data_IF_401598992206
#
_entry.id   IF_401598992206
#
_cell.length_a   1.000
_cell.length_b   1.000
_cell.length_c   1.000
_cell.angle_alpha   90.00
_cell.angle_beta   90.00
_cell.angle_gamma   90.00
#
_symmetry.space_group_name_H-M   'P 1'
#
loop_
_entity.id
_entity.type
_entity.pdbx_description
1 polymer ?
#
# COMPACT_ATOMS: atom_id res chain seq x y z
N UNK A 1 63.60 31.19 -12.87
CA UNK A 1 63.27 29.92 -12.34
C UNK A 1 62.12 30.29 -11.52
N UNK A 2 60.83 29.98 -11.36
CA UNK A 2 59.56 29.82 -10.92
C UNK A 2 59.65 30.82 -8.99
N UNK A 3 58.70 31.66 -9.43
CA UNK A 3 57.29 31.57 -7.99
C UNK A 3 56.34 31.70 -8.71
N UNK A 4 54.83 31.19 -7.85
CA UNK A 4 54.10 30.79 -8.50
C UNK A 4 52.95 31.73 -7.57
N UNK A 5 52.35 32.68 -8.37
CA UNK A 5 50.96 33.13 -8.04
C UNK A 5 50.14 32.86 -7.26
N UNK A 6 50.16 32.24 -6.17
CA UNK A 6 48.81 31.66 -5.24
C UNK A 6 47.90 33.00 -4.89
N UNK A 7 46.80 32.34 -5.29
CA UNK A 7 45.19 33.58 -4.76
C UNK A 7 44.94 33.99 -3.81
N UNK A 8 44.34 35.00 -4.03
CA UNK A 8 44.17 35.83 -2.31
C UNK A 8 42.94 35.06 -1.00
N UNK A 9 42.78 33.54 -1.78
CA UNK A 9 42.15 32.82 -0.86
C UNK A 9 43.12 32.40 0.20
N UNK A 10 43.88 33.51 1.13
CA UNK A 10 44.27 32.90 1.89
C UNK A 10 44.09 33.63 3.34
N UNK A 11 43.14 34.24 3.24
CA UNK A 11 42.46 34.41 4.15
C UNK A 11 41.24 33.66 5.26
N UNK A 12 41.79 32.12 5.24
CA UNK A 12 41.45 30.82 5.57
C UNK A 12 41.36 31.05 7.45
N UNK A 13 40.52 32.14 8.04
CA UNK A 13 40.28 31.83 9.48
C UNK A 13 41.12 31.90 10.82
N UNK A 14 42.12 32.79 10.66
CA UNK A 14 42.88 32.59 11.97
C UNK A 14 41.83 32.38 13.04
N UNK A 15 42.01 31.29 13.81
CA UNK A 15 40.80 30.33 15.06
C UNK A 15 40.77 31.67 16.25
N UNK A 16 40.33 32.55 16.65
CA UNK A 16 40.32 33.57 17.54
C UNK A 16 40.11 32.24 18.87
N UNK A 17 41.31 32.24 19.19
CA UNK A 17 42.24 31.44 20.38
C UNK A 17 41.28 31.98 21.97
N UNK A 18 40.50 32.77 21.61
CA UNK A 18 40.24 33.83 23.14
C UNK A 18 38.38 32.92 22.93
N UNK A 19 37.60 32.52 21.89
CA UNK A 19 36.52 31.68 22.21
C UNK A 19 36.20 30.54 22.99
N UNK A 20 37.56 29.60 22.46
CA UNK A 20 37.77 28.60 22.93
C UNK A 20 38.31 28.62 24.74
N UNK A 21 38.65 29.36 25.37
CA UNK A 21 39.13 29.79 26.54
C UNK A 21 37.71 30.02 27.34
N UNK A 22 36.63 30.69 27.18
CA UNK A 22 35.32 30.98 27.39
C UNK A 22 34.27 29.87 27.46
N UNK A 23 34.81 27.89 26.86
CA UNK A 23 34.30 26.93 27.10
C UNK A 23 32.84 26.84 26.25
N UNK A 24 32.59 27.75 25.55
CA UNK A 24 31.62 27.90 24.22
C UNK A 24 31.41 26.61 23.24
N UNK A 25 30.65 25.91 23.88
CA UNK A 25 30.12 24.86 22.99
C UNK A 25 29.76 25.25 21.51
N UNK A 26 30.12 24.88 20.39
CA UNK A 26 29.47 25.13 18.83
C UNK A 26 28.36 24.76 18.88
N UNK A 27 27.70 25.86 18.54
CA UNK A 27 25.59 25.15 18.15
C UNK A 27 25.28 24.32 17.39
N UNK A 28 24.82 23.41 17.77
CA UNK A 28 24.26 21.61 16.84
C UNK A 28 23.64 22.32 16.33
N UNK A 29 24.48 21.74 14.67
CA UNK A 29 23.37 21.79 13.24
C UNK A 29 22.24 20.92 12.92
N UNK A 30 21.47 22.12 12.59
CA UNK A 30 20.10 21.43 12.60
C UNK A 30 19.79 19.95 11.89
N UNK A 31 18.87 19.53 12.67
CA UNK A 31 18.38 18.14 11.74
C UNK A 31 17.78 18.59 10.62
N UNK A 32 18.33 18.22 9.38
CA UNK A 32 18.22 17.78 8.29
C UNK A 32 16.94 16.92 7.90
N UNK A 33 15.86 16.37 7.97
CA UNK A 33 15.34 15.05 7.53
C UNK A 33 15.52 15.14 5.68
N UNK A 34 16.33 14.33 5.43
CA UNK A 34 16.20 14.11 3.51
C UNK A 34 14.35 13.67 3.16
N UNK A 35 14.16 14.57 2.27
CA UNK A 35 13.13 13.96 1.75
C UNK A 35 13.41 13.05 0.40
N UNK A 36 12.87 11.45 1.15
CA UNK A 36 12.50 10.44 -0.20
C UNK A 36 11.56 10.80 -1.43
N UNK A 37 11.88 10.47 -2.13
CA UNK A 37 11.30 10.30 -3.39
C UNK A 37 9.58 9.70 -3.17
N UNK A 38 8.56 9.84 -3.80
CA UNK A 38 7.44 8.64 -3.46
C UNK A 38 8.16 7.70 -4.63
N UNK A 39 7.39 6.82 -4.66
CA UNK A 39 7.49 5.41 -5.58
C UNK A 39 6.86 5.72 -6.64
N UNK A 40 7.60 5.11 -7.87
CA UNK A 40 6.75 5.62 -9.36
C UNK A 40 5.35 5.15 -9.06
N UNK A 41 4.33 5.74 -9.84
CA UNK A 41 3.02 5.22 -10.06
C UNK A 41 3.51 4.25 -11.04
N UNK A 42 2.27 2.91 -11.03
CA UNK A 42 2.03 2.41 -12.08
C UNK A 42 2.33 2.86 -13.62
N UNK A 43 2.81 2.77 -14.16
CA UNK A 43 2.56 2.82 -15.58
C UNK A 43 1.73 2.32 -16.07
N UNK A 44 0.56 2.49 -16.46
CA UNK A 44 -0.28 1.89 -17.43
C UNK A 44 -0.07 2.21 -18.81
N UNK A 45 0.55 1.82 -19.52
CA UNK A 45 0.69 1.65 -21.13
C UNK A 45 -0.40 1.36 -21.62
N UNK A 46 -1.81 2.52 -21.96
CA UNK A 46 -2.88 2.89 -22.97
C UNK A 46 -2.12 2.46 -24.10
N UNK A 47 -2.18 1.60 -25.00
CA UNK A 47 -2.54 1.74 -26.42
C UNK A 47 -2.57 0.58 -27.04
N UNK A 48 -3.83 0.18 -27.36
CA UNK A 48 -4.32 -0.61 -28.48
C UNK A 48 -6.01 -0.63 -28.39
N UNK A 49 -6.16 0.11 -28.90
CA UNK A 49 -8.54 0.38 -29.37
C UNK A 49 -8.01 -1.28 -30.05
N UNK A 50 -8.83 -2.03 -29.47
CA UNK A 50 -9.88 -2.72 -31.03
C UNK A 50 -11.20 -3.64 -29.61
N UNK A 51 -12.23 -3.03 -29.40
CA UNK A 51 -13.21 -4.00 -29.22
C UNK A 51 -13.36 -5.08 -28.60
N UNK A 52 -13.86 -5.08 -27.27
CA UNK A 52 -15.18 -6.34 -26.67
C UNK A 52 -15.03 -5.79 -25.44
N UNK A 53 -16.29 -5.91 -24.89
CA UNK A 53 -17.29 -5.66 -23.42
C UNK A 53 -16.73 -6.18 -22.04
N UNK A 54 -17.10 -5.68 -21.03
CA UNK A 54 -17.16 -5.61 -19.22
C UNK A 54 -15.85 -6.14 -19.11
N UNK A 55 -15.71 -5.29 -18.04
CA UNK A 55 -15.71 -5.60 -16.68
C UNK A 55 -15.09 -4.25 -15.95
N UNK A 56 -15.72 -3.73 -15.33
CA UNK A 56 -16.03 -2.82 -14.44
C UNK A 56 -15.83 -3.25 -12.57
N UNK A 57 -14.63 -3.87 -12.63
CA UNK A 57 -13.99 -3.96 -11.35
C UNK A 57 -13.70 -3.31 -10.60
N UNK A 58 -15.16 -2.62 -9.83
CA UNK A 58 -14.17 -1.80 -9.43
C UNK A 58 -13.55 -2.72 -7.72
N UNK A 59 -12.74 -2.91 -7.21
CA UNK A 59 -12.32 -3.07 -6.12
C UNK A 59 -11.82 -1.91 -5.12
N UNK A 60 -12.24 -1.60 -4.79
CA UNK A 60 -12.61 -0.46 -3.28
C UNK A 60 -10.91 -1.16 -2.65
N UNK A 61 -10.17 -0.06 -2.37
CA UNK A 61 -8.53 -0.78 -1.90
C UNK A 61 -8.77 -1.35 -0.35
N UNK A 62 -8.57 -2.21 -0.30
CA UNK A 62 -7.60 -2.81 0.84
C UNK A 62 -6.20 -3.30 0.39
N UNK A 63 -4.87 -2.50 0.28
CA UNK A 63 -4.11 -3.28 -0.03
C UNK A 63 -3.75 -4.03 1.65
N UNK A 64 -3.02 -4.73 1.54
CA UNK A 64 -1.54 -5.99 1.91
C UNK A 64 -1.38 -7.08 1.24
N UNK A 65 -0.30 -6.79 0.48
CA UNK A 65 0.45 -7.64 0.25
C UNK A 65 1.18 -8.23 1.14
N UNK A 66 0.75 -9.82 1.54
CA UNK A 66 1.44 -10.06 3.00
C UNK A 66 1.25 -11.86 2.45
N UNK A 67 2.50 -12.29 2.62
CA UNK A 67 2.68 -14.04 2.74
C UNK A 67 2.31 -15.08 2.82
N UNK A 68 1.44 -15.95 2.17
CA UNK A 68 1.07 -17.39 2.24
C UNK A 68 1.02 -17.49 4.43
N UNK A 69 -0.05 -17.40 4.91
CA UNK A 69 -0.43 -18.23 5.99
C UNK A 69 -1.88 -17.98 6.63
N UNK A 70 -2.78 -17.56 6.11
CA UNK A 70 -4.61 -17.26 6.60
C UNK A 70 -5.53 -17.66 4.84
N UNK A 71 -5.18 -18.74 4.30
CA UNK A 71 -5.84 -19.03 3.31
C UNK A 71 -7.83 -19.30 4.05
N UNK A 72 -7.90 -19.59 5.43
CA UNK A 72 -9.37 -19.14 6.22
C UNK A 72 -9.55 -17.64 6.28
N UNK A 73 -8.42 -16.81 6.32
CA UNK A 73 -9.10 -15.21 6.05
C UNK A 73 -9.26 -15.00 5.17
N UNK A 74 -8.25 -15.23 3.75
CA UNK A 74 -8.69 -14.67 2.49
C UNK A 74 -10.12 -15.35 2.52
N UNK A 75 -10.58 -16.75 2.41
CA UNK A 75 -11.26 -17.10 2.18
C UNK A 75 -12.43 -16.76 2.68
N UNK A 76 -12.92 -16.12 3.99
CA UNK A 76 -13.53 -15.99 4.75
C UNK A 76 -13.90 -14.57 4.13
N UNK A 77 -12.97 -13.24 4.08
CA UNK A 77 -13.51 -12.24 3.24
C UNK A 77 -14.14 -12.07 2.09
N UNK A 78 -13.88 -12.89 1.59
CA UNK A 78 -14.63 -12.76 -0.12
C UNK A 78 -15.10 -13.74 0.26
N UNK A 79 -15.94 -14.66 0.43
CA UNK A 79 -17.31 -14.78 1.07
C UNK A 79 -18.19 -13.79 1.66
N UNK A 80 -17.92 -13.16 2.00
CA UNK A 80 -18.41 -11.97 3.18
C UNK A 80 -18.73 -10.73 1.82
N UNK A 81 -17.88 -11.04 1.07
CA UNK A 81 -17.83 -9.49 -0.23
C UNK A 81 -18.74 -10.03 -1.37
N UNK A 82 -18.84 -11.61 -1.56
CA UNK A 82 -20.07 -11.83 -2.29
C UNK A 82 -21.43 -11.63 -1.62
N UNK A 83 -21.50 -12.27 -0.70
CA UNK A 83 -22.76 -12.04 0.07
C UNK A 83 -23.06 -10.34 0.22
N UNK A 84 -22.35 -9.80 0.48
CA UNK A 84 -22.91 -8.11 0.60
C UNK A 84 -22.94 -7.89 -1.04
N UNK A 85 -22.37 -8.04 -2.09
CA UNK A 85 -22.58 -8.09 -3.47
C UNK A 85 -24.13 -8.01 -3.44
N UNK A 86 -24.68 -9.49 -3.64
CA UNK A 86 -25.94 -10.08 -3.48
C UNK A 86 -26.77 -8.82 -2.71
N UNK A 87 -26.61 -8.79 -1.92
CA UNK A 87 -27.58 -7.64 -0.65
C UNK A 87 -27.67 -5.88 -1.40
N UNK A 88 -26.73 -5.63 -2.21
CA UNK A 88 -26.69 -3.99 -2.53
C UNK A 88 -26.83 -4.47 -4.10
N UNK A 89 -26.66 -5.20 -5.18
CA UNK A 89 -27.18 -5.19 -6.36
C UNK A 89 -27.80 -6.13 -7.12
N UNK A 90 -27.74 -7.11 -6.39
CA UNK A 90 -29.06 -8.58 -6.19
C UNK A 90 -28.04 -9.32 -6.78
N UNK A 91 -28.69 -10.93 -6.81
CA UNK A 91 -28.01 -12.17 -7.40
C UNK A 91 -27.75 -11.64 -8.56
N UNK A 92 -28.15 -11.34 -9.79
CA UNK A 92 -28.14 -11.33 -10.84
C UNK A 92 -26.75 -10.64 -11.41
N UNK A 93 -26.16 -9.51 -10.74
CA UNK A 93 -25.10 -8.92 -11.19
C UNK A 93 -24.18 -9.59 -11.90
N UNK A 94 -23.35 -9.23 -12.93
CA UNK A 94 -22.32 -10.07 -13.27
C UNK A 94 -21.33 -10.07 -12.34
N UNK A 95 -20.69 -8.54 -11.83
CA UNK A 95 -19.69 -8.82 -10.91
C UNK A 95 -19.89 -10.11 -9.86
N UNK A 96 -20.61 -9.69 -8.91
CA UNK A 96 -21.68 -11.28 -8.24
C UNK A 96 -21.22 -12.50 -8.47
N UNK A 97 -21.50 -12.72 -9.49
CA UNK A 97 -21.18 -14.36 -10.25
C UNK A 97 -20.11 -14.51 -10.30
N UNK A 98 -18.72 -13.54 -10.67
CA UNK A 98 -17.72 -13.39 -10.80
C UNK A 98 -17.23 -13.90 -9.41
N UNK A 99 -17.25 -13.12 -8.38
CA UNK A 99 -16.94 -13.26 -6.54
C UNK A 99 -17.60 -14.98 -6.57
N UNK A 100 -19.25 -15.14 -6.49
CA UNK A 100 -18.94 -16.57 -6.49
C UNK A 100 -18.35 -17.44 -6.77
N UNK A 101 -17.74 -17.75 -8.54
CA UNK A 101 -16.73 -18.91 -8.86
C UNK A 101 -15.89 -18.43 -7.86
N UNK A 102 -14.88 -17.62 -7.68
CA UNK A 102 -13.61 -17.20 -6.88
C UNK A 102 -13.90 -17.83 -5.92
N UNK A 103 -14.69 -17.55 -5.13
CA UNK A 103 -14.69 -18.08 -3.45
C UNK A 103 -14.82 -19.63 -3.55
N UNK A 104 -16.22 -19.97 -4.54
CA UNK A 104 -15.90 -21.48 -4.35
C UNK A 104 -14.63 -22.38 -4.81
N UNK A 105 -14.01 -21.59 -5.61
CA UNK A 105 -12.98 -22.57 -6.33
C UNK A 105 -11.56 -22.63 -5.24
N UNK A 106 -11.63 -21.25 -4.62
CA UNK A 106 -10.30 -20.56 -3.46
C UNK A 106 -11.04 -21.20 -2.07
N UNK A 107 -11.78 -21.76 -1.49
CA UNK A 107 -12.63 -22.19 -0.20
C UNK A 107 -12.75 -23.56 -0.21
N UNK A 108 -12.29 -24.17 1.08
CA UNK A 108 -13.24 -25.18 0.98
C UNK A 108 -14.58 -25.23 0.98
N UNK A 109 -14.93 -26.62 0.54
CA UNK A 109 -16.80 -25.96 0.63
C UNK A 109 -16.99 -26.37 2.00
N UNK A 110 -16.00 -27.44 3.17
CA UNK A 110 -16.76 -27.30 4.53
C UNK A 110 -17.16 -26.15 5.25
N UNK A 111 -16.15 -25.27 4.75
CA UNK A 111 -16.37 -23.71 5.75
C UNK A 111 -16.99 -23.12 4.89
N UNK A 112 -17.65 -22.91 3.54
CA UNK A 112 -18.64 -22.23 3.07
C UNK A 112 -20.40 -22.89 3.72
N UNK A 113 -20.14 -24.25 3.81
CA UNK A 113 -21.66 -24.90 4.13
C UNK A 113 -21.76 -24.72 5.60
N UNK A 114 -20.90 -24.72 6.58
CA UNK A 114 -20.55 -23.93 7.85
C UNK A 114 -20.63 -22.78 8.08
N UNK A 115 -20.25 -22.07 7.39
CA UNK A 115 -20.72 -19.96 7.09
C UNK A 115 -22.65 -19.85 6.98
N UNK A 116 -22.50 -21.24 5.64
CA UNK A 116 -24.04 -20.85 5.30
C UNK A 116 -24.81 -20.76 6.41
N UNK A 117 -24.77 -22.24 7.31
CA UNK A 117 -25.25 -22.65 8.34
C UNK A 117 -26.02 -21.56 9.45
N UNK A 118 -24.58 -20.51 9.59
CA UNK A 118 -24.33 -19.77 10.67
C UNK A 118 -25.16 -18.43 10.24
N UNK A 119 -25.28 -17.98 8.64
CA UNK A 119 -25.95 -17.28 8.26
C UNK A 119 -27.37 -17.27 8.30
N UNK A 120 -27.78 -18.49 8.04
CA UNK A 120 -29.32 -18.95 7.97
C UNK A 120 -29.71 -18.42 9.32
N UNK A 121 -29.28 -19.37 10.35
CA UNK A 121 -29.38 -18.88 11.72
C UNK A 121 -29.25 -17.81 12.52
N UNK A 122 -28.83 -16.55 11.31
CA UNK A 122 -28.51 -15.23 11.71
C UNK A 122 -27.52 -15.03 13.05
N UNK A 123 -26.28 -16.32 13.03
CA UNK A 123 -25.70 -16.11 14.43
C UNK A 123 -24.12 -15.59 13.30
N UNK A 124 -23.82 -15.17 11.90
CA UNK A 124 -22.77 -14.70 11.56
C UNK A 124 -22.17 -13.90 12.12
N UNK A 125 -21.08 -13.73 12.52
CA UNK A 125 -20.38 -12.70 12.78
C UNK A 125 -20.29 -11.24 12.38
N UNK A 126 -20.53 -11.20 10.72
CA UNK A 126 -20.26 -10.02 9.77
C UNK A 126 -21.73 -9.53 9.44
N UNK A 127 -21.86 -8.22 9.70
CA UNK A 127 -22.86 -7.45 8.95
C UNK A 127 -22.83 -7.95 7.29
N UNK A 128 -23.56 -8.58 7.07
CA UNK A 128 -23.79 -9.09 5.31
C UNK A 128 -25.09 -8.77 4.99
#
# INVERSE_FOLDING_TARGET
MSAAQVDPHDKMRARDVNKVARGEQAPRPAHQYGTVSPPPSPHTTDDTKNKIKEEKSGIAENGAESAKSTDYKICFVKYVEYHRCIQQEGEKASECQKLSTYFRSFCPTEWITKWDKEREEGKFPAQI
#
